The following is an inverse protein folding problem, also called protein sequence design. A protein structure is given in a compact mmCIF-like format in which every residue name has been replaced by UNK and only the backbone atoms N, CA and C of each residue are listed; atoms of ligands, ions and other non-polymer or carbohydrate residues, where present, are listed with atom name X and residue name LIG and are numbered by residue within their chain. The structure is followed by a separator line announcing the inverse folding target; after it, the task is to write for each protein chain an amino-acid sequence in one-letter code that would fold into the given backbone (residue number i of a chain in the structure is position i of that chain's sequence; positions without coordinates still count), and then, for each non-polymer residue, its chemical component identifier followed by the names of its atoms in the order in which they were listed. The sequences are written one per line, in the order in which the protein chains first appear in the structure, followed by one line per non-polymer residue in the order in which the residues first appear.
data_IF_209220480176
#
_entry.id   IF_209220480176
#
_cell.length_a   1.000
_cell.length_b   1.000
_cell.length_c   1.000
_cell.angle_alpha   90.00
_cell.angle_beta   90.00
_cell.angle_gamma   90.00
#
_symmetry.space_group_name_H-M   'P 1'
#
loop_
_entity.id
_entity.type
_entity.pdbx_description
1 polymer ?
#
# COMPACT_ATOMS: atom_id res chain seq x y z
N UNK A 1 -16.86 8.27 -16.12
CA UNK A 1 -16.55 6.76 -15.93
C UNK A 1 -17.59 6.15 -16.37
N UNK A 2 -17.48 4.81 -17.24
CA UNK A 2 -18.54 3.67 -17.32
C UNK A 2 -19.31 3.17 -16.35
N UNK A 3 -20.53 3.22 -16.04
CA UNK A 3 -21.34 2.30 -14.98
C UNK A 3 -21.47 1.00 -14.94
N UNK A 4 -20.94 0.43 -16.10
CA UNK A 4 -20.45 -1.12 -16.18
C UNK A 4 -19.14 -1.44 -15.30
N UNK A 5 -17.96 -0.69 -15.49
CA UNK A 5 -16.87 -0.54 -14.70
C UNK A 5 -16.84 -0.49 -13.50
N UNK A 6 -17.49 0.60 -12.71
CA UNK A 6 -18.10 0.74 -11.56
C UNK A 6 -19.13 -0.74 -10.87
N UNK A 7 -20.13 -1.16 -11.34
CA UNK A 7 -20.24 -2.74 -11.28
C UNK A 7 -19.62 -3.81 -10.98
N UNK A 8 -18.89 -4.24 -12.04
CA UNK A 8 -17.34 -5.18 -11.74
C UNK A 8 -16.35 -4.70 -10.59
N UNK A 9 -15.92 -3.47 -10.67
CA UNK A 9 -15.32 -3.25 -9.61
C UNK A 9 -15.80 -3.48 -8.22
N UNK A 10 -17.10 -3.35 -7.74
CA UNK A 10 -17.99 -3.33 -6.92
C UNK A 10 -18.30 -5.09 -6.12
N UNK A 11 -18.46 -5.80 -7.53
CA UNK A 11 -18.45 -7.37 -7.06
C UNK A 11 -16.70 -7.82 -6.78
N UNK A 12 -16.12 -7.62 -7.58
CA UNK A 12 -14.66 -7.74 -7.37
C UNK A 12 -14.29 -7.45 -5.89
N UNK A 13 -14.32 -6.39 -4.88
CA UNK A 13 -14.20 -5.23 -3.94
C UNK A 13 -15.29 -6.50 -2.69
N UNK A 14 -16.08 -6.75 -3.32
CA UNK A 14 -17.38 -7.65 -2.32
C UNK A 14 -16.46 -9.09 -1.92
N UNK A 15 -16.11 -9.73 -3.14
CA UNK A 15 -15.28 -11.21 -3.35
C UNK A 15 -14.24 -11.08 -2.44
N UNK A 16 -13.18 -9.99 -2.58
CA UNK A 16 -12.33 -10.03 -2.05
C UNK A 16 -11.70 -9.13 -0.78
N UNK A 17 -12.57 -8.86 -0.17
CA UNK A 17 -12.69 -8.02 1.10
C UNK A 17 -11.79 -7.87 2.14
N UNK A 18 -11.90 -9.51 2.24
CA UNK A 18 -11.02 -9.86 3.00
C UNK A 18 -9.77 -10.07 2.45
N UNK A 19 -9.21 -10.13 2.04
CA UNK A 19 -7.83 -9.52 1.29
C UNK A 19 -7.33 -7.98 1.57
N UNK A 20 -7.81 -7.39 1.81
CA UNK A 20 -8.03 -5.99 1.57
C UNK A 20 -7.82 -5.18 3.47
N UNK A 21 -7.41 -4.30 3.78
CA UNK A 21 -7.30 -3.71 4.80
C UNK A 21 -7.67 -2.36 4.88
N UNK A 22 -8.45 -2.08 5.58
CA UNK A 22 -8.89 -0.29 5.94
C UNK A 22 -7.21 0.19 6.78
N UNK A 23 -6.12 0.52 5.95
CA UNK A 23 -4.66 0.97 6.26
C UNK A 23 -4.90 2.69 6.84
N UNK A 24 -4.09 2.39 8.05
CA UNK A 24 -4.22 3.92 8.54
C UNK A 24 -3.41 5.05 8.37
N UNK A 25 -2.32 4.11 7.57
CA UNK A 25 -1.52 4.88 6.91
C UNK A 25 -1.64 5.19 5.32
N UNK A 26 -2.29 4.90 4.77
CA UNK A 26 -3.29 5.17 3.47
C UNK A 26 -3.78 6.82 3.33
N UNK A 27 -3.28 7.39 2.47
CA UNK A 27 -4.12 8.30 2.56
C UNK A 27 -5.45 8.39 1.47
N UNK A 28 -6.03 9.53 2.46
CA UNK A 28 -7.78 9.57 1.77
C UNK A 28 -8.66 8.41 2.48
N UNK A 29 -7.88 7.21 3.30
CA UNK A 29 -8.40 6.75 4.20
C UNK A 29 -8.57 5.42 2.76
N UNK A 30 -8.23 4.89 1.86
CA UNK A 30 -7.86 3.88 0.95
C UNK A 30 -8.18 2.62 1.54
N UNK A 31 -8.46 1.59 1.12
CA UNK A 31 -8.79 0.11 1.23
C UNK A 31 -7.02 0.15 0.44
N UNK A 32 -6.15 -0.84 1.19
CA UNK A 32 -5.20 -1.44 0.11
C UNK A 32 -4.79 -3.16 0.47
N UNK A 33 -4.75 -3.68 -0.47
CA UNK A 33 -4.49 -5.04 -0.23
C UNK A 33 -3.72 -5.93 0.85
N UNK A 34 -3.81 -6.92 1.63
CA UNK A 34 -2.88 -7.35 2.34
C UNK A 34 -1.48 -7.38 2.04
N UNK A 35 -1.08 -8.03 0.61
CA UNK A 35 -0.48 -7.82 -0.09
C UNK A 35 0.49 -7.01 -0.23
N UNK A 36 0.04 -6.02 -0.70
CA UNK A 36 0.55 -4.24 -1.12
C UNK A 36 1.01 -3.82 0.15
N UNK A 37 0.23 -4.20 1.40
CA UNK A 37 0.72 -3.51 2.45
C UNK A 37 1.92 -4.18 3.08
N UNK A 38 2.23 -5.94 2.55
CA UNK A 38 3.67 -6.38 2.88
C UNK A 38 4.65 -6.02 2.25
N UNK A 39 4.36 -5.65 1.24
CA UNK A 39 5.03 -5.18 0.01
C UNK A 39 5.94 -3.93 0.62
N UNK A 40 4.73 -2.70 0.50
CA UNK A 40 5.81 -1.60 1.44
C UNK A 40 6.44 -1.30 2.56
N UNK A 41 5.84 -2.13 3.44
CA UNK A 41 6.40 -2.60 4.66
C UNK A 41 8.14 -3.62 4.00
N UNK A 42 8.35 -4.26 3.50
CA UNK A 42 9.25 -4.51 2.64
C UNK A 42 10.20 -3.83 2.49
N UNK A 43 9.11 -2.57 1.54
CA UNK A 43 10.05 -1.19 0.49
C UNK A 43 11.08 -0.79 1.77
N UNK A 44 10.04 -0.72 2.80
CA UNK A 44 10.88 0.27 3.98
C UNK A 44 12.06 0.21 4.58
N UNK A 45 12.18 -0.96 4.57
CA UNK A 45 13.29 -1.63 4.96
C UNK A 45 14.54 -1.94 4.13
N UNK A 46 14.76 -1.35 2.75
CA UNK A 46 15.35 -2.04 2.24
C UNK A 46 16.47 -0.87 2.09
N UNK A 47 17.90 -1.34 2.88
CA UNK A 47 18.64 -0.38 2.35
C UNK A 47 19.42 0.30 1.21
N UNK A 48 18.93 -0.29 0.53
CA UNK A 48 19.43 0.08 -0.98
C UNK A 48 18.46 0.91 -2.04
N UNK A 49 17.30 1.35 -1.38
CA UNK A 49 16.77 3.14 -1.35
C UNK A 49 18.05 4.09 -1.98
N UNK A 50 18.63 3.83 -1.38
CA UNK A 50 19.82 4.76 -1.47
C UNK A 50 19.92 5.47 -3.73
N UNK A 51 19.74 7.03 -2.98
CA UNK A 51 20.72 7.34 -3.94
C UNK A 51 20.04 8.06 -5.17
N UNK A 52 19.30 9.07 -5.24
CA UNK A 52 18.81 9.82 -6.40
C UNK A 52 17.62 9.54 -6.46
N UNK A 53 16.79 9.91 -6.56
CA UNK A 53 15.44 10.69 -7.17
C UNK A 53 15.68 12.05 -6.96
N UNK A 54 16.05 13.09 -8.21
CA UNK A 54 15.90 14.02 -8.09
C UNK A 54 14.75 14.70 -8.09
N UNK A 55 14.07 13.82 -8.75
CA UNK A 55 12.55 14.17 -9.31
C UNK A 55 11.66 13.73 -7.72
N UNK A 56 9.95 14.78 -7.68
CA UNK A 56 9.31 14.84 -6.95
C UNK A 56 8.72 13.48 -6.74
N UNK A 57 8.60 12.49 -7.21
CA UNK A 57 8.01 11.29 -7.06
C UNK A 57 8.61 10.37 -6.32
N UNK A 58 9.89 10.15 -6.81
CA UNK A 58 10.68 8.90 -5.90
C UNK A 58 11.44 9.43 -4.13
N UNK A 59 11.21 11.07 -4.26
CA UNK A 59 10.71 11.48 -2.85
C UNK A 59 9.30 11.46 -2.23
N UNK A 60 8.16 11.35 -2.91
CA UNK A 60 6.72 10.99 -2.62
C UNK A 60 6.57 9.60 -2.20
N UNK A 61 7.48 9.05 -3.01
CA UNK A 61 7.89 7.38 -2.55
C UNK A 61 8.03 7.47 -1.08
N UNK A 62 9.44 7.40 -1.20
CA UNK A 62 9.91 7.41 -0.16
C UNK A 62 9.28 8.04 1.55
N UNK A 63 8.97 9.25 0.87
CA UNK A 63 8.63 9.96 2.42
C UNK A 63 6.85 8.83 2.73
N UNK A 64 6.07 8.21 1.92
CA UNK A 64 5.02 7.38 2.08
C UNK A 64 5.68 5.82 2.76
N UNK A 65 6.49 5.51 2.35
CA UNK A 65 7.05 4.52 2.38
C UNK A 65 8.26 4.50 3.81
N UNK A 66 8.31 5.49 4.68
CA UNK A 66 8.75 5.68 5.19
C UNK A 66 8.06 5.64 7.09
N UNK A 67 6.67 6.10 6.37
CA UNK A 67 5.55 5.50 7.62
C UNK A 67 5.52 3.87 7.95
N UNK A 68 5.63 3.10 6.67
CA UNK A 68 5.93 1.75 7.03
C UNK A 68 6.88 0.88 7.65
N UNK A 69 8.01 1.81 7.55
CA UNK A 69 9.37 0.98 8.50
C UNK A 69 8.80 0.41 9.89
N UNK A 70 8.65 0.80 10.64
CA UNK A 70 8.17 0.62 11.81
C UNK A 70 6.31 0.45 11.97
N UNK A 71 5.59 0.24 10.71
CA UNK A 71 4.55 -0.32 10.62
C UNK A 71 3.87 -1.45 11.28
N UNK A 72 3.21 -1.83 12.54
CA UNK A 72 2.94 -3.23 13.24
C UNK A 72 2.00 -4.26 11.76
N UNK A 73 1.21 -3.28 11.69
CA UNK A 73 0.32 -4.22 10.09
C UNK A 73 1.11 -4.73 9.24
N UNK A 74 1.97 -3.85 8.51
CA UNK A 74 3.08 -4.21 7.47
C UNK A 74 3.81 -5.13 8.05
N UNK A 75 4.59 -5.34 9.07
CA UNK A 75 5.68 -6.42 9.63
C UNK A 75 5.14 -7.23 10.10
N UNK A 76 3.73 -7.92 10.39
CA UNK A 76 2.72 -8.88 10.76
C UNK A 76 2.54 -9.46 9.56
N UNK A 77 1.93 -8.28 8.63
CA UNK A 77 1.51 -9.19 6.87
C UNK A 77 2.82 -9.57 6.00
N UNK A 78 4.43 -9.09 6.55
CA UNK A 78 5.53 -9.28 5.68
C UNK A 78 6.07 -10.77 6.31
N UNK A 79 5.44 -10.80 7.37
CA UNK A 79 5.71 -12.54 7.89
C UNK A 79 5.48 -13.35 7.92
N UNK A 80 3.92 -13.12 7.79
CA UNK A 80 3.24 -14.53 7.65
C UNK A 80 3.13 -15.04 5.61
#
# INVERSE_FOLDING_TARGET
MNPAGNREIKKWLAQNRNLMIDCPKQPGNLFISKHACSKRHKASLDPDQKIYSEDFFGYALRQGLSLCRDCRIGKRLASA
#
